data_IF_424121914820
#
_entry.id   IF_424121914820
#
_cell.length_a   1.000
_cell.length_b   1.000
_cell.length_c   1.000
_cell.angle_alpha   90.00
_cell.angle_beta   90.00
_cell.angle_gamma   90.00
#
_symmetry.space_group_name_H-M   'P 1'
#
loop_
_entity.id
_entity.type
_entity.pdbx_description
1 polymer ?
#
# COMPACT_ATOMS: atom_id res chain seq x y z
N UNK A 1 1.28 5.36 7.53
CA UNK A 1 0.39 5.03 6.06
C UNK A 1 -0.08 3.86 6.42
N UNK A 2 0.13 2.33 5.66
CA UNK A 2 -0.98 1.17 5.48
C UNK A 2 0.02 0.58 6.70
N UNK A 3 1.48 0.86 6.81
CA UNK A 3 2.19 -0.30 8.04
C UNK A 3 2.06 0.22 9.16
N UNK A 4 0.87 1.31 9.48
CA UNK A 4 1.12 2.18 11.01
C UNK A 4 -0.67 1.33 11.40
N UNK A 5 -1.63 0.94 10.65
CA UNK A 5 -2.42 0.21 10.82
C UNK A 5 -2.54 -1.24 11.62
N UNK A 6 -1.83 -1.55 12.49
CA UNK A 6 -1.71 -2.55 13.19
C UNK A 6 -2.23 -3.80 13.24
N UNK A 7 -3.34 -3.58 13.35
CA UNK A 7 -4.73 -4.93 12.85
C UNK A 7 -5.12 -4.86 11.20
N UNK A 8 -4.54 -4.04 9.90
CA UNK A 8 -4.62 -3.96 8.69
C UNK A 8 -4.51 -4.99 8.09
N UNK A 9 -5.18 -5.86 7.34
CA UNK A 9 -4.35 -6.59 6.77
C UNK A 9 -3.81 -6.12 5.85
N UNK A 10 -3.22 -5.08 5.37
CA UNK A 10 -2.34 -4.71 4.09
C UNK A 10 -0.83 -4.83 5.44
N UNK A 11 -0.85 -4.18 6.43
CA UNK A 11 0.17 -4.19 7.59
C UNK A 11 1.14 -5.33 7.84
N UNK A 12 -0.11 -6.78 8.02
CA UNK A 12 0.36 -7.56 8.40
C UNK A 12 1.30 -8.38 6.96
N UNK A 13 -0.01 -8.24 5.98
CA UNK A 13 0.97 -8.93 4.33
C UNK A 13 2.43 -8.27 4.05
N UNK A 14 2.63 -7.23 4.17
CA UNK A 14 3.96 -6.05 4.44
C UNK A 14 4.68 -6.73 5.02
N UNK A 15 4.42 -7.01 6.58
CA UNK A 15 5.12 -7.13 7.49
C UNK A 15 5.85 -8.94 7.34
N UNK A 16 4.58 -9.79 6.81
CA UNK A 16 5.10 -11.33 6.11
C UNK A 16 5.77 -11.48 5.31
N UNK A 17 6.15 -10.19 4.43
CA UNK A 17 6.84 -9.85 3.27
C UNK A 17 8.24 -9.73 3.49
N UNK A 18 8.54 -9.00 5.01
CA UNK A 18 9.88 -8.91 5.33
C UNK A 18 9.88 -6.94 5.21
N UNK A 19 9.05 -6.45 4.82
CA UNK A 19 8.80 -4.86 5.40
C UNK A 19 8.36 -4.91 6.50
N UNK A 20 9.33 -4.05 7.31
CA UNK A 20 9.12 -3.07 8.23
C UNK A 20 8.77 -1.96 8.07
N UNK A 21 8.49 -0.81 9.01
CA UNK A 21 8.36 0.52 8.73
C UNK A 21 9.58 1.80 9.22
N UNK A 22 10.92 0.47 10.01
CA UNK A 22 11.45 1.41 10.00
C UNK A 22 12.49 1.45 8.69
N UNK A 23 12.67 0.46 7.85
CA UNK A 23 13.39 0.22 6.92
C UNK A 23 12.91 1.12 5.41
N UNK A 24 11.57 1.03 5.40
CA UNK A 24 10.71 1.41 4.43
C UNK A 24 10.87 3.52 4.48
N UNK A 25 10.93 3.93 6.03
CA UNK A 25 11.48 5.04 6.40
C UNK A 25 12.65 5.57 6.16
N UNK A 26 13.61 4.58 6.59
CA UNK A 26 14.90 4.78 6.11
C UNK A 26 15.26 4.94 4.96
N UNK A 27 14.90 4.19 4.67
CA UNK A 27 15.07 4.57 2.74
C UNK A 27 14.07 5.84 2.66
N UNK A 28 13.27 5.92 2.53
CA UNK A 28 12.74 7.05 1.81
C UNK A 28 12.95 8.65 2.59
N UNK A 29 13.51 8.45 3.66
CA UNK A 29 14.55 9.71 4.12
C UNK A 29 16.17 9.88 3.21
N UNK A 30 16.44 8.75 2.72
CA UNK A 30 17.34 8.46 1.86
C UNK A 30 17.18 8.95 0.56
N UNK A 31 16.19 8.77 -0.04
CA UNK A 31 15.59 8.39 -1.55
C UNK A 31 15.20 10.49 -1.54
N UNK A 32 14.64 10.19 -1.21
CA UNK A 32 13.61 11.59 -1.04
C UNK A 32 14.53 13.13 -0.40
N UNK A 33 15.37 12.69 0.40
CA UNK A 33 16.37 13.50 0.71
C UNK A 33 14.90 14.71 1.72
N UNK A 34 15.75 15.80 2.52
CA UNK A 34 14.84 16.62 3.14
C UNK A 34 14.52 17.14 2.21
N UNK A 35 12.71 17.67 1.59
CA UNK A 35 12.33 18.56 0.46
C UNK A 35 13.07 20.08 1.37
N UNK A 36 13.57 21.13 0.43
CA UNK A 36 14.29 22.12 0.46
C UNK A 36 12.83 23.31 0.87
N UNK A 37 12.56 22.79 2.42
CA UNK A 37 11.70 23.83 3.23
C UNK A 37 10.25 24.66 2.33
N UNK A 38 9.82 24.45 1.05
CA UNK A 38 9.15 25.02 0.32
C UNK A 38 7.88 24.35 0.90
N UNK A 39 6.91 25.05 2.05
CA UNK A 39 5.45 24.51 2.50
C UNK A 39 4.75 25.12 1.54
N UNK A 40 4.49 24.32 0.43
CA UNK A 40 3.44 24.74 -0.63
C UNK A 40 2.29 23.17 0.11
N UNK A 41 0.73 23.63 0.02
CA UNK A 41 0.14 22.53 1.16
C UNK A 41 0.52 21.38 0.17
N UNK A 42 0.67 20.25 0.84
CA UNK A 42 1.17 18.61 0.25
C UNK A 42 -0.60 18.19 -0.71
N UNK A 43 -0.53 19.06 -1.85
CA UNK A 43 -1.74 18.03 -2.23
C UNK A 43 -1.16 16.27 -2.75
N UNK A 44 -1.94 15.44 -2.53
CA UNK A 44 -1.47 14.31 -2.97
C UNK A 44 -0.54 14.57 -4.35
N UNK A 45 -0.09 13.42 -4.60
CA UNK A 45 0.65 12.95 -5.93
C UNK A 45 -0.28 12.39 -6.68
N UNK A 46 -0.53 12.65 -8.26
CA UNK A 46 -1.00 11.85 -8.85
C UNK A 46 -1.27 10.65 -8.75
N UNK A 47 -0.09 9.97 -8.21
CA UNK A 47 0.23 8.64 -8.25
C UNK A 47 -0.91 8.20 -7.23
N UNK A 48 -0.77 9.00 -6.17
CA UNK A 48 -1.88 8.74 -4.79
C UNK A 48 -3.67 8.45 -5.43
N UNK A 49 -4.02 9.52 -6.19
CA UNK A 49 -5.49 9.57 -6.79
C UNK A 49 -5.66 8.50 -7.62
N UNK A 50 -3.92 7.49 -8.65
CA UNK A 50 -4.21 6.70 -9.56
C UNK A 50 -4.10 5.36 -8.81
N UNK A 51 -3.61 5.15 -7.32
CA UNK A 51 -3.45 3.96 -6.69
C UNK A 51 -5.27 4.11 -5.90
N UNK A 52 -5.72 4.97 -5.54
CA UNK A 52 -7.01 5.23 -5.08
C UNK A 52 -8.04 4.36 -5.98
N UNK A 53 -8.20 4.70 -6.92
CA UNK A 53 -8.86 4.66 -8.08
C UNK A 53 -8.74 3.06 -8.36
N UNK A 54 -7.54 2.67 -8.12
CA UNK A 54 -7.01 0.93 -8.79
C UNK A 54 -7.72 0.33 -7.57
N UNK A 55 -7.42 0.89 -6.22
CA UNK A 55 -8.07 0.35 -5.21
C UNK A 55 -9.33 -0.12 -4.80
N UNK A 56 -10.18 1.50 -5.65
CA UNK A 56 -11.53 1.11 -5.79
C UNK A 56 -11.98 0.15 -6.95
N UNK A 57 -11.38 -0.55 -8.50
CA UNK A 57 -11.61 -1.43 -8.99
C UNK A 57 -10.94 -2.58 -8.50
N UNK A 58 -9.98 -2.45 -7.46
CA UNK A 58 -10.17 -4.38 -6.79
C UNK A 58 -10.90 -4.34 -5.69
N UNK A 59 -11.78 -3.22 -5.09
CA UNK A 59 -12.64 -3.61 -3.68
C UNK A 59 -14.03 -4.20 -4.92
N UNK A 60 -14.34 -3.87 -5.90
CA UNK A 60 -15.02 -3.79 -7.02
C UNK A 60 -15.12 -5.04 -7.64
N UNK A 61 -13.61 -5.53 -8.13
CA UNK A 61 -13.24 -6.88 -8.87
C UNK A 61 -13.75 -8.17 -7.17
N UNK A 62 -13.41 -7.86 -6.26
CA UNK A 62 -13.18 -8.81 -5.61
C UNK A 62 -14.66 -8.70 -4.51
N UNK A 63 -15.49 -7.94 -5.07
CA UNK A 63 -16.91 -7.87 -4.63
C UNK A 63 -17.25 -7.02 -3.24
N UNK A 64 -16.40 -6.81 -2.96
CA UNK A 64 -16.48 -5.37 -1.70
C UNK A 64 -16.64 -4.39 -2.06
N UNK A 65 -18.08 -3.89 -1.05
CA UNK A 65 -18.66 -2.40 -1.21
C UNK A 65 -17.94 -1.24 -0.66
N UNK A 66 -16.43 -1.60 0.09
CA UNK A 66 -16.03 -0.59 0.81
C UNK A 66 -14.24 -1.15 0.61
N UNK A 67 -13.47 0.32 0.38
CA UNK A 67 -12.50 -0.16 0.36
C UNK A 67 -11.34 -0.16 1.36
N UNK A 68 -10.33 -1.09 2.29
CA UNK A 68 -10.01 -1.04 2.96
C UNK A 68 -8.45 -1.26 2.89
N UNK A 69 -7.10 -1.35 3.94
CA UNK A 69 -5.93 -1.24 3.56
C UNK A 69 -5.33 -2.40 2.30
N UNK A 70 -5.78 -3.36 2.71
CA UNK A 70 -5.57 -3.98 1.39
C UNK A 70 -5.97 -4.13 -0.02
N UNK A 71 -6.64 -3.65 -0.15
CA UNK A 71 -6.98 -2.78 -1.44
C UNK A 71 -6.53 -1.67 -1.32
N UNK A 72 -6.32 -0.95 -0.72
CA UNK A 72 -5.59 0.01 -1.48
C UNK A 72 -3.67 -0.29 -1.60
N UNK A 73 -4.14 -1.42 -1.18
CA UNK A 73 -2.29 -2.25 -1.02
C UNK A 73 -2.14 -2.44 -2.43
N UNK A 74 -3.14 -3.45 -2.92
CA UNK A 74 -3.31 -4.16 -4.34
C UNK A 74 -3.38 -2.44 -5.50
N UNK A 75 -4.29 -1.45 -5.13
CA UNK A 75 -4.24 -0.78 -6.16
C UNK A 75 -2.75 0.01 -5.99
N UNK A 76 -1.95 0.29 -4.97
CA UNK A 76 -0.69 0.94 -4.79
C UNK A 76 0.57 -0.37 -6.12
N UNK A 77 0.33 -1.75 -5.44
CA UNK A 77 1.21 -2.48 -6.25
C UNK A 77 0.77 -2.84 -7.51
N UNK A 78 -0.59 -2.36 -8.36
CA UNK A 78 -1.29 -2.54 -9.80
C UNK A 78 -0.74 -1.18 -10.39
N UNK A 79 -0.04 0.00 -9.43
CA UNK A 79 0.61 1.26 -10.06
C UNK A 79 1.36 0.59 -11.65
N UNK A 80 2.08 1.20 -12.52
CA UNK A 80 2.93 1.11 -13.23
C UNK A 80 4.30 1.86 -12.65
N UNK A 81 4.35 2.33 -12.05
CA UNK A 81 4.97 3.51 -11.42
C UNK A 81 4.95 4.09 -9.86
N UNK A 82 5.79 4.78 -9.40
CA UNK A 82 5.24 5.93 -7.98
C UNK A 82 6.59 5.42 -7.41
N UNK A 83 6.83 6.26 -6.20
CA UNK A 83 7.25 6.71 -5.25
C UNK A 83 7.21 5.13 -4.59
N UNK A 84 6.29 4.78 -4.14
CA UNK A 84 5.95 3.76 -3.22
C UNK A 84 6.62 2.50 -3.93
N UNK A 85 6.23 1.96 -5.33
CA UNK A 85 7.24 1.25 -6.25
C UNK A 85 8.12 0.78 -6.06
N UNK A 86 9.15 2.11 -6.05
CA UNK A 86 10.35 2.45 -6.44
C UNK A 86 10.95 2.02 -5.11
N UNK A 87 10.33 2.42 -3.84
CA UNK A 87 10.91 2.27 -2.64
C UNK A 87 10.91 0.81 -2.10
N UNK A 88 10.10 0.22 -2.57
CA UNK A 88 9.77 -1.58 -2.22
C UNK A 88 11.03 -2.13 -3.49
N UNK A 89 11.04 -1.62 -4.50
CA UNK A 89 11.77 -2.40 -5.23
C UNK A 89 13.48 -2.06 -4.69
N UNK A 90 14.12 -0.94 -4.27
CA UNK A 90 14.71 -1.00 -3.49
C UNK A 90 14.99 -1.89 -2.41
N UNK A 91 13.88 -2.06 -2.03
CA UNK A 91 14.22 -3.18 -0.55
C UNK A 91 13.96 -4.95 -0.90
N UNK A 92 14.32 -4.88 -2.15
CA UNK A 92 14.29 -6.36 -3.12
C UNK A 92 12.63 -7.09 -2.75
N UNK A 93 12.03 -6.76 -2.79
CA UNK A 93 10.94 -6.69 -2.01
C UNK A 93 10.16 -7.60 -3.28
N UNK A 94 9.37 -9.11 -3.23
CA UNK A 94 8.66 -9.38 -3.75
C UNK A 94 7.35 -9.07 -4.19
N UNK A 95 7.12 -8.15 -4.86
CA UNK A 95 6.09 -7.20 -5.51
C UNK A 95 4.81 -8.19 -5.74
N UNK A 96 5.20 -9.35 -6.44
CA UNK A 96 4.63 -10.59 -7.15
C UNK A 96 3.73 -11.64 -6.21
N UNK A 97 4.24 -11.69 -5.12
CA UNK A 97 4.69 -12.49 -3.95
C UNK A 97 3.34 -11.59 -3.06
N UNK A 98 3.57 -10.12 -3.05
CA UNK A 98 2.65 -9.82 -2.10
C UNK A 98 1.07 -9.90 -2.67
N UNK A 99 1.13 -9.79 -3.65
CA UNK A 99 -0.02 -9.66 -4.80
C UNK A 99 -0.71 -10.36 -4.44
N UNK A 100 0.32 -11.56 -4.86
CA UNK A 100 -0.96 -13.33 -4.56
C UNK A 100 -1.46 -13.45 -3.25
N UNK A 101 -0.25 -13.07 -2.38
CA UNK A 101 -0.72 -12.72 -0.36
C UNK A 101 -1.42 -12.00 -0.41
N UNK A 102 -2.09 -11.24 -0.86
CA UNK A 102 -2.63 -10.08 -0.80
C UNK A 102 -4.78 -10.73 -1.67
N UNK A 103 -4.12 -10.62 -2.61
CA UNK A 103 -5.67 -11.37 -3.54
C UNK A 103 -5.92 -13.27 -2.49
N UNK A 104 -4.90 -14.00 -2.29
CA UNK A 104 -5.38 -14.93 -1.48
C UNK A 104 -6.16 -14.77 0.23
N UNK A 105 -5.74 -13.96 0.54
CA UNK A 105 -6.09 -13.67 1.71
C UNK A 105 -7.63 -13.48 1.53
N UNK A 106 -7.87 -12.66 0.92
CA UNK A 106 -9.30 -12.38 0.79
C UNK A 106 -10.17 -13.42 0.51
N UNK A 107 -9.57 -14.86 -0.46
CA UNK A 107 -9.72 -15.95 -1.12
C UNK A 107 -10.35 -16.70 0.50
N UNK A 108 -9.42 -16.62 1.21
CA UNK A 108 -9.72 -17.71 2.37
C UNK A 108 -10.37 -16.55 3.77
N UNK A 109 -10.10 -15.18 3.98
CA UNK A 109 -11.23 -14.21 5.07
C UNK A 109 -12.16 -13.27 4.04
N UNK A 110 -12.95 -13.99 3.62
CA UNK A 110 -13.38 -12.71 2.93
C UNK A 110 -14.21 -11.47 3.57
N UNK A 111 -14.09 -11.37 4.66
CA UNK A 111 -14.81 -10.44 5.94
C UNK A 111 -14.19 -10.26 6.76
N UNK A 112 -12.98 -10.72 7.55
CA UNK A 112 -12.77 -10.32 8.41
C UNK A 112 -11.05 -9.59 8.45
N UNK A 113 -10.93 -9.13 7.17
CA UNK A 113 -9.39 -8.41 7.07
C UNK A 113 -10.05 -6.54 7.22
N UNK A 114 -10.93 -6.56 7.52
CA UNK A 114 -11.18 -4.73 7.78
C UNK A 114 -12.31 -4.20 8.53
N UNK A 115 -12.07 -3.12 9.25
CA UNK A 115 -12.79 -2.34 9.63
C UNK A 115 -12.57 -1.08 8.81
N UNK A 116 -13.98 -0.97 7.93
CA UNK A 116 -13.98 0.44 6.93
C UNK A 116 -13.37 1.51 7.66
N UNK A 117 -12.32 2.11 6.57
CA UNK A 117 -11.47 3.38 6.45
C UNK A 117 -12.87 4.31 6.56
N UNK A 118 -12.88 5.01 8.42
CA UNK A 118 -13.83 5.58 8.21
C UNK A 118 -13.22 7.24 8.23
#
# INVERSE_FOLDING_TARGET
>A
GLLDVPEGGASRLLTANGLSRRDVEALAHRVIGRGSGAAGSPGHSKWVDEALERAWQAAKRLGHDQVGTVHVLLGLLDLDTGGALHLMDLLRVNLSGIQIDAEQAFADHPRELEPALR
#
